data_IF_346092287606
#
_entry.id   IF_346092287606
#
_cell.length_a   1.000
_cell.length_b   1.000
_cell.length_c   1.000
_cell.angle_alpha   90.00
_cell.angle_beta   90.00
_cell.angle_gamma   90.00
#
_symmetry.space_group_name_H-M   'P 1'
#
loop_
_entity.id
_entity.type
_entity.pdbx_description
1 polymer ?
#
# COMPACT_ATOMS: atom_id res chain seq x y z
N UNK A 1 -24.66 -9.62 8.86
CA UNK A 1 -25.19 -8.99 7.87
C UNK A 1 -23.82 -7.63 7.18
N UNK A 2 -23.47 -7.87 6.39
CA UNK A 2 -22.64 -6.63 6.15
C UNK A 2 -22.45 -5.88 5.82
N UNK A 3 -21.96 -4.43 6.57
CA UNK A 3 -22.18 -3.20 6.41
C UNK A 3 -22.32 -2.72 4.60
N UNK A 4 -23.53 -2.27 4.02
CA UNK A 4 -23.79 -1.61 2.64
C UNK A 4 -22.70 -0.65 2.70
N UNK A 5 -22.03 -1.07 1.58
CA UNK A 5 -20.68 0.10 1.11
C UNK A 5 -21.62 1.04 0.31
N UNK A 6 -21.72 1.87 0.82
CA UNK A 6 -22.18 3.44 0.64
C UNK A 6 -20.91 4.31 0.57
N UNK A 7 -20.82 5.30 -0.92
CA UNK A 7 -19.18 6.01 -1.13
C UNK A 7 -20.19 7.29 -0.08
N UNK A 8 -19.27 8.32 -0.05
CA UNK A 8 -19.69 9.80 0.01
C UNK A 8 -21.16 10.60 -0.22
N UNK A 9 -21.61 10.15 -1.30
CA UNK A 9 -22.21 10.51 -2.19
C UNK A 9 -23.73 9.75 -1.92
N UNK A 10 -23.92 8.54 -0.92
CA UNK A 10 -24.74 7.68 -0.47
C UNK A 10 -25.00 7.08 -1.37
N UNK A 11 -24.08 6.97 -2.69
CA UNK A 11 -24.15 5.57 -4.18
C UNK A 11 -23.88 3.98 -3.83
N UNK A 12 -24.77 3.18 -3.57
CA UNK A 12 -24.73 1.70 -3.73
C UNK A 12 -23.14 1.16 -3.94
N UNK A 13 -22.19 0.75 -3.92
CA UNK A 13 -21.27 -0.14 -4.34
C UNK A 13 -21.40 -1.19 -5.01
N UNK A 14 -22.83 -1.61 -6.02
CA UNK A 14 -23.35 -2.60 -6.08
C UNK A 14 -22.82 -2.99 -7.50
N UNK A 15 -21.80 -2.65 -8.28
CA UNK A 15 -21.34 -3.01 -9.39
C UNK A 15 -20.10 -3.96 -9.64
N UNK A 16 -19.57 -4.74 -9.92
CA UNK A 16 -18.48 -5.58 -9.61
C UNK A 16 -18.16 -5.58 -11.57
N UNK A 17 -16.14 -5.43 -11.11
CA UNK A 17 -15.38 -4.90 -12.21
C UNK A 17 -14.25 -6.10 -12.17
N UNK A 18 -13.79 -7.10 -13.06
CA UNK A 18 -13.20 -7.86 -13.01
C UNK A 18 -11.86 -7.85 -14.04
N UNK A 19 -11.01 -7.72 -14.02
CA UNK A 19 -9.50 -7.29 -14.11
C UNK A 19 -9.04 -9.41 -14.91
N UNK A 20 -7.99 -9.49 -15.97
CA UNK A 20 -7.44 -10.78 -15.86
C UNK A 20 -5.71 -10.10 -15.32
N UNK A 21 -4.95 -11.29 -14.80
CA UNK A 21 -3.61 -10.52 -13.90
C UNK A 21 -3.00 -11.92 -14.04
N UNK A 22 -2.21 -11.39 -14.28
CA UNK A 22 -0.87 -13.00 -14.43
C UNK A 22 -0.42 -13.33 -12.49
N UNK A 23 -0.24 -14.75 -12.38
CA UNK A 23 0.35 -14.70 -11.13
C UNK A 23 1.46 -13.55 -10.21
N UNK A 24 1.81 -13.20 -11.25
CA UNK A 24 3.23 -11.92 -10.32
C UNK A 24 2.45 -10.58 -10.36
N UNK A 25 1.42 -10.25 -11.06
CA UNK A 25 0.91 -9.15 -10.91
C UNK A 25 -0.21 -8.94 -9.91
N UNK A 26 -0.70 -10.27 -9.47
CA UNK A 26 -1.89 -10.54 -8.55
C UNK A 26 -1.15 -10.69 -7.50
N UNK A 27 0.19 -11.55 -7.40
CA UNK A 27 1.04 -10.94 -5.98
C UNK A 27 1.38 -9.54 -5.95
N UNK A 28 1.82 -8.96 -6.70
CA UNK A 28 2.13 -7.26 -6.62
C UNK A 28 0.89 -6.38 -5.89
N UNK A 29 -0.52 -6.59 -6.68
CA UNK A 29 -1.40 -6.30 -5.97
C UNK A 29 -1.58 -6.33 -4.67
N UNK A 30 -1.53 -7.96 -4.17
CA UNK A 30 -1.87 -8.15 -3.00
C UNK A 30 -0.66 -7.34 -1.90
N UNK A 31 0.56 -7.61 -2.38
CA UNK A 31 1.46 -6.24 -1.46
C UNK A 31 0.92 -5.13 -1.79
N UNK A 32 0.68 -4.67 -2.61
CA UNK A 32 0.17 -2.99 -2.41
C UNK A 32 -0.82 -3.11 -1.19
N UNK A 33 -2.16 -3.39 -1.54
CA UNK A 33 -3.28 -4.17 -0.26
C UNK A 33 -2.67 -4.42 0.76
N UNK A 34 -2.17 -5.07 0.81
CA UNK A 34 -1.52 -5.17 2.23
C UNK A 34 -0.86 -4.07 2.80
N UNK A 35 -0.14 -3.35 2.12
CA UNK A 35 0.77 -2.51 2.64
C UNK A 35 -0.17 -1.15 2.83
N UNK A 36 -1.05 -0.64 2.11
CA UNK A 36 -2.17 0.16 1.84
C UNK A 36 -2.90 0.14 3.50
N UNK A 37 -3.35 -0.86 3.77
CA UNK A 37 -4.19 -1.12 5.36
C UNK A 37 -5.54 -1.17 4.42
N UNK A 38 -5.72 -0.96 3.15
CA UNK A 38 -7.68 -1.10 2.48
C UNK A 38 -7.58 -2.54 2.06
N UNK A 39 -8.78 -2.36 2.59
CA UNK A 39 -9.55 -3.73 1.41
C UNK A 39 -8.99 -3.76 -0.21
N UNK A 40 -8.74 -5.01 -0.34
CA UNK A 40 -9.15 -5.40 -2.21
C UNK A 40 -9.64 -4.62 -2.83
N UNK A 41 -10.48 -4.43 -2.21
CA UNK A 41 -11.98 -3.33 -3.31
C UNK A 41 -11.26 -2.00 -3.12
N UNK A 42 -11.27 -1.80 -2.13
CA UNK A 42 -11.17 -0.48 -2.05
C UNK A 42 -9.98 0.22 -2.45
N UNK A 43 -8.78 -0.02 -2.03
CA UNK A 43 -7.58 0.15 -3.02
C UNK A 43 -7.34 0.25 -4.45
N UNK A 44 -8.37 -1.21 -4.68
CA UNK A 44 -8.45 -0.89 -6.43
C UNK A 44 -9.05 0.17 -7.03
N UNK A 45 -10.49 1.01 -6.46
CA UNK A 45 -11.47 1.50 -6.84
C UNK A 45 -10.61 2.99 -6.58
N UNK A 46 -9.40 3.42 -5.34
CA UNK A 46 -9.37 4.43 -5.29
C UNK A 46 -8.34 4.49 -6.19
N UNK A 47 -7.36 3.74 -6.67
CA UNK A 47 -6.13 3.73 -7.40
C UNK A 47 -6.78 3.89 -9.32
N UNK A 48 -7.66 2.61 -9.44
CA UNK A 48 -8.18 3.20 -10.35
C UNK A 48 -8.89 4.45 -10.98
N UNK A 49 -9.52 5.27 -10.04
CA UNK A 49 -10.31 6.78 -10.13
C UNK A 49 -8.76 7.79 -9.72
N UNK A 50 -7.54 7.38 -10.01
CA UNK A 50 -6.48 8.31 -9.74
C UNK A 50 -6.69 8.99 -8.18
N UNK A 51 -7.10 8.72 -7.31
CA UNK A 51 -7.52 9.24 -5.74
C UNK A 51 -6.59 8.55 -4.95
N UNK A 52 -5.84 9.65 -4.51
CA UNK A 52 -4.76 9.49 -3.51
C UNK A 52 -4.97 8.22 -2.53
N UNK A 53 -4.19 6.97 -2.80
CA UNK A 53 -4.10 5.97 -1.65
C UNK A 53 -2.99 6.56 -0.36
N UNK A 54 -3.45 7.09 0.82
CA UNK A 54 -2.84 7.88 1.68
C UNK A 54 -2.97 6.80 2.55
N UNK A 55 -1.76 6.24 3.03
CA UNK A 55 -1.49 5.61 4.03
C UNK A 55 -1.84 5.70 5.49
N UNK A 56 -2.65 5.52 6.00
CA UNK A 56 -2.87 5.82 7.50
C UNK A 56 -2.35 5.33 8.34
N UNK A 57 -0.80 5.53 9.03
CA UNK A 57 0.05 5.12 10.10
C UNK A 57 -0.87 4.41 11.74
N UNK A 58 -1.24 2.68 11.29
CA UNK A 58 -2.15 2.00 12.18
C UNK A 58 -0.64 1.22 12.51
N UNK A 59 -0.79 -0.07 13.57
CA UNK A 59 0.20 -1.08 14.04
C UNK A 59 -0.01 -2.19 12.83
N UNK A 60 -1.03 -2.00 12.22
CA UNK A 60 -1.12 -3.29 10.95
C UNK A 60 0.00 -2.72 9.96
N UNK A 61 0.05 -1.86 9.67
CA UNK A 61 0.52 -0.97 8.90
C UNK A 61 2.29 -0.82 8.46
N UNK A 62 2.28 -0.75 9.80
CA UNK A 62 3.92 -1.20 10.37
C UNK A 62 4.70 -2.65 10.52
N UNK A 63 3.44 -3.45 11.22
CA UNK A 63 3.95 -4.48 10.91
C UNK A 63 3.82 -5.38 10.08
N UNK A 64 3.25 -4.81 8.31
CA UNK A 64 3.06 -5.11 6.98
C UNK A 64 4.66 -4.29 6.53
N UNK A 65 4.83 -3.03 6.55
CA UNK A 65 5.85 -2.44 6.41
C UNK A 65 7.22 -3.37 6.28
N UNK A 66 7.36 -3.68 8.09
CA UNK A 66 8.20 -4.30 8.97
C UNK A 66 8.58 -5.68 8.13
N UNK A 67 7.97 -6.13 7.56
CA UNK A 67 7.68 -7.68 7.42
C UNK A 67 8.51 -7.28 5.55
N UNK A 68 7.96 -6.16 4.75
CA UNK A 68 8.76 -6.35 3.66
C UNK A 68 9.92 -6.05 3.48
N UNK A 69 9.96 -5.50 4.37
CA UNK A 69 11.44 -4.41 4.69
C UNK A 69 12.28 -5.74 4.92
N UNK A 70 12.06 -6.89 5.69
CA UNK A 70 12.66 -7.84 5.97
C UNK A 70 13.16 -8.94 4.81
N UNK A 71 11.56 -8.69 4.33
CA UNK A 71 11.87 -9.74 2.74
C UNK A 71 12.79 -8.77 1.72
N UNK A 72 12.90 -7.81 1.53
CA UNK A 72 13.90 -7.08 0.69
C UNK A 72 15.26 -7.31 1.31
N UNK A 73 15.19 -7.00 2.57
CA UNK A 73 16.75 -7.25 3.33
C UNK A 73 17.40 -8.62 2.88
N UNK A 74 16.22 -9.66 3.33
CA UNK A 74 16.89 -11.42 2.77
C UNK A 74 17.26 -11.27 1.07
N UNK A 75 16.90 -10.74 0.41
CA UNK A 75 16.58 -10.62 -1.25
C UNK A 75 18.13 -9.58 -1.57
N UNK A 76 18.51 -8.88 -0.77
CA UNK A 76 19.32 -8.12 -1.05
C UNK A 76 20.92 -8.80 -0.42
N UNK A 77 20.69 -9.59 0.75
CA UNK A 77 21.62 -9.96 1.19
C UNK A 77 22.20 -11.39 0.16
N UNK A 78 20.92 -11.93 -0.32
CA UNK A 78 20.90 -13.33 -1.63
C UNK A 78 21.77 -12.00 -2.79
N UNK A 79 21.70 -11.12 -3.11
CA UNK A 79 22.23 -10.62 -4.49
C UNK A 79 23.64 -10.65 -4.30
N UNK A 80 24.19 -10.23 -2.63
CA UNK A 80 25.45 -9.87 -2.36
C UNK A 80 26.43 -11.15 -2.66
N UNK A 81 25.78 -12.26 -2.43
CA UNK A 81 26.54 -13.03 -3.10
C UNK A 81 26.56 -13.38 -4.30
N UNK A 82 26.30 -12.52 -5.11
CA UNK A 82 27.00 -12.36 -7.22
C UNK A 82 25.76 -12.56 -8.00
N UNK A 83 24.48 -12.55 -7.72
CA UNK A 83 23.38 -12.53 -8.13
C UNK A 83 23.03 -11.31 -8.72
N UNK A 84 22.32 -10.84 -10.17
CA UNK A 84 21.90 -9.57 -10.33
C UNK A 84 20.71 -8.87 -9.46
N UNK A 85 20.70 -7.61 -9.60
CA UNK A 85 19.37 -6.89 -8.85
C UNK A 85 18.09 -7.53 -9.70
N UNK A 86 16.97 -7.93 -9.42
CA UNK A 86 15.67 -8.08 -10.03
C UNK A 86 15.17 -6.41 -9.78
N UNK A 87 13.98 -6.69 -11.36
CA UNK A 87 13.37 -5.54 -11.27
C UNK A 87 11.98 -5.33 -10.49
N UNK A 88 11.76 -6.41 -9.77
CA UNK A 88 10.49 -6.64 -8.91
C UNK A 88 11.09 -5.88 -7.51
N UNK A 89 11.91 -5.91 -7.27
CA UNK A 89 12.86 -5.81 -5.88
C UNK A 89 12.66 -4.58 -6.09
N UNK A 90 13.20 -3.99 -6.92
CA UNK A 90 12.92 -2.26 -7.46
C UNK A 90 12.19 -1.75 -7.15
N UNK A 91 10.87 -2.15 -7.95
CA UNK A 91 9.62 -1.84 -7.52
C UNK A 91 8.99 -1.94 -6.31
N UNK A 92 9.43 -3.29 -5.52
CA UNK A 92 9.10 -3.51 -3.91
C UNK A 92 9.51 -2.26 -3.35
N UNK A 93 10.61 -1.48 -3.45
CA UNK A 93 11.46 -0.72 -2.75
C UNK A 93 11.27 0.63 -3.04
N UNK A 94 10.59 0.86 -4.26
CA UNK A 94 9.91 2.17 -4.86
C UNK A 94 8.63 2.47 -3.83
N UNK A 95 7.89 1.27 -3.77
CA UNK A 95 6.45 1.50 -3.55
C UNK A 95 7.12 1.35 -1.81
N UNK A 96 7.48 1.15 -1.34
CA UNK A 96 7.87 0.77 -0.03
C UNK A 96 8.38 2.38 1.00
N UNK A 97 9.25 2.99 -0.01
CA UNK A 97 9.68 4.57 0.02
C UNK A 97 8.42 5.47 -0.02
N UNK A 98 7.94 5.35 -1.33
CA UNK A 98 6.76 6.61 -1.29
C UNK A 98 5.55 6.03 -0.04
N UNK A 99 4.98 5.49 0.39
CA UNK A 99 4.22 4.93 1.64
C UNK A 99 5.37 5.21 2.79
N UNK A 100 6.90 4.96 2.95
CA UNK A 100 7.53 5.98 4.10
C UNK A 100 7.52 7.40 4.04
N UNK A 101 7.86 8.09 2.91
CA UNK A 101 7.05 9.20 2.61
C UNK A 101 6.14 9.93 2.99
N UNK A 102 5.22 9.29 2.54
CA UNK A 102 3.72 9.86 2.22
C UNK A 102 3.02 9.61 4.11
N UNK A 103 3.88 8.41 5.59
CA UNK A 103 3.80 8.55 6.63
C UNK A 103 4.06 9.64 7.06
N UNK A 104 5.41 10.23 6.71
CA UNK A 104 6.48 11.37 7.50
C UNK A 104 5.26 12.46 7.30
N UNK A 105 4.74 12.82 6.08
CA UNK A 105 4.15 13.62 5.53
C UNK A 105 2.95 13.97 6.87
N UNK A 106 2.45 12.87 7.46
CA UNK A 106 1.15 13.02 8.22
C UNK A 106 1.91 13.58 9.35
N UNK A 107 2.75 12.99 9.78
CA UNK A 107 3.79 13.15 11.19
C UNK A 107 3.86 14.45 11.04
N UNK A 108 4.53 15.31 10.13
CA UNK A 108 4.29 16.76 10.15
C UNK A 108 3.15 17.53 10.02
N UNK A 109 2.02 17.11 9.96
CA UNK A 109 0.99 18.41 9.91
C UNK A 109 0.41 18.35 10.65
N UNK A 110 0.26 17.05 11.47
CA UNK A 110 0.02 16.77 13.08
C UNK A 110 0.57 17.43 14.14
N UNK A 111 1.73 17.76 14.07
CA UNK A 111 2.93 18.85 14.73
C UNK A 111 2.27 20.43 14.87
N UNK A 112 2.46 20.57 13.16
CA UNK A 112 1.79 21.80 13.19
C UNK A 112 0.30 22.21 13.47
N UNK A 113 -0.57 21.12 13.60
CA UNK A 113 -1.81 21.59 14.33
C UNK A 113 -1.98 21.73 15.52
N UNK A 114 -1.17 20.89 16.53
CA UNK A 114 -1.21 20.89 18.34
C UNK A 114 -0.12 22.47 18.29
N UNK A 115 0.51 22.88 17.94
CA UNK A 115 1.18 24.66 18.02
C UNK A 115 0.41 25.79 17.93
N UNK A 116 -1.18 25.05 17.53
CA UNK A 116 -1.77 26.51 17.48
C UNK A 116 -3.11 26.55 18.76
N UNK A 117 -3.00 25.43 19.06
CA UNK A 117 -3.94 25.59 20.49
C UNK A 117 -3.14 26.19 21.75
#
# INVERSE_FOLDING_TARGET
>A
MSAKNVDRHNRFRNITVGFRVSPEENEQINTAVRLSGLPKQEYCYRRCLNRDVVVQGNPRVYKALRNELTAVLDELKRIEAGNGVDEELLNNIELITEILYGLKGEANEQTKRNDHL
#
